data_IF_840133688308
#
_entry.id   IF_840133688308
#
_cell.length_a   1.000
_cell.length_b   1.000
_cell.length_c   1.000
_cell.angle_alpha   90.00
_cell.angle_beta   90.00
_cell.angle_gamma   90.00
#
_symmetry.space_group_name_H-M   'P 1'
#
loop_
_entity.id
_entity.type
_entity.pdbx_description
1 polymer ?
#
# COMPACT_ATOMS: atom_id res chain seq x y z
N UNK A 1 -30.19 66.78 -0.43
CA UNK A 1 -30.13 65.98 0.88
C UNK A 1 -29.31 64.44 0.40
N UNK A 2 -27.69 65.27 0.47
CA UNK A 2 -26.54 65.12 1.29
C UNK A 2 -26.77 64.12 2.03
N UNK A 3 -25.83 63.28 2.42
CA UNK A 3 -24.67 63.06 2.14
C UNK A 3 -24.04 61.40 2.21
N UNK A 4 -22.77 61.48 1.67
CA UNK A 4 -21.28 60.63 1.98
C UNK A 4 -21.41 59.50 2.85
N UNK A 5 -20.63 58.23 2.39
CA UNK A 5 -20.10 57.23 2.45
C UNK A 5 -18.44 57.28 3.62
N UNK A 6 -17.56 56.20 3.99
CA UNK A 6 -17.59 54.57 4.62
C UNK A 6 -16.69 54.43 5.20
N UNK A 7 -17.19 53.20 5.84
CA UNK A 7 -15.50 52.63 6.52
C UNK A 7 -15.41 50.96 6.77
N UNK A 8 -14.72 50.42 6.25
CA UNK A 8 -13.88 49.19 6.61
C UNK A 8 -14.53 47.85 7.65
N UNK A 9 -14.44 46.74 7.04
CA UNK A 9 -13.08 45.63 7.38
C UNK A 9 -13.74 44.38 6.48
N UNK A 10 -12.59 43.75 5.93
CA UNK A 10 -11.52 43.42 5.79
C UNK A 10 -11.20 41.78 5.59
N UNK A 11 -10.63 41.44 4.27
CA UNK A 11 -10.53 40.10 3.95
C UNK A 11 -9.57 39.43 4.58
N UNK A 12 -9.38 38.12 5.22
CA UNK A 12 -8.70 37.35 6.63
C UNK A 12 -8.16 36.27 5.76
N UNK A 13 -7.11 36.49 5.39
CA UNK A 13 -5.94 35.40 4.73
C UNK A 13 -5.79 35.00 6.13
N UNK A 14 -5.86 33.51 5.49
CA UNK A 14 -5.36 32.41 6.41
C UNK A 14 -4.54 31.44 4.88
N UNK A 15 -3.93 30.81 4.94
CA UNK A 15 -3.41 29.62 4.03
C UNK A 15 -2.22 30.09 2.76
N UNK A 16 -1.51 30.25 2.52
CA UNK A 16 -0.64 30.62 1.82
C UNK A 16 0.63 30.89 2.40
N UNK A 17 0.87 29.97 3.51
CA UNK A 17 2.58 29.38 4.07
C UNK A 17 2.50 28.22 4.66
N UNK A 18 2.61 27.09 4.16
CA UNK A 18 3.48 25.84 4.27
C UNK A 18 4.39 25.82 3.22
N UNK A 19 4.99 26.25 2.93
CA UNK A 19 6.12 26.31 1.82
C UNK A 19 7.26 27.50 2.38
N UNK A 20 8.55 27.09 3.48
CA UNK A 20 9.53 27.67 3.34
C UNK A 20 9.72 27.28 5.37
N UNK A 21 10.56 26.07 5.68
CA UNK A 21 10.69 25.35 7.13
C UNK A 21 10.87 24.52 6.54
N UNK A 22 12.05 23.99 6.96
CA UNK A 22 13.60 24.43 7.53
C UNK A 22 14.87 23.64 6.56
N UNK A 23 15.51 24.42 5.85
CA UNK A 23 16.97 23.91 5.89
C UNK A 23 17.72 23.96 6.83
N UNK A 24 18.67 22.81 7.15
CA UNK A 24 19.53 22.70 8.46
C UNK A 24 19.98 21.09 7.46
N UNK A 25 21.61 21.79 7.25
CA UNK A 25 23.29 21.14 7.42
C UNK A 25 22.94 20.06 7.77
N UNK A 26 23.54 18.58 7.27
CA UNK A 26 24.45 17.89 7.19
C UNK A 26 25.87 17.86 6.65
N UNK A 27 27.54 17.63 7.01
CA UNK A 27 28.69 18.30 6.25
C UNK A 27 29.11 17.32 5.35
N UNK A 28 30.13 17.81 4.54
CA UNK A 28 30.67 17.53 3.95
C UNK A 28 31.54 16.08 4.84
N UNK A 29 31.86 14.84 4.00
CA UNK A 29 33.64 14.24 4.22
C UNK A 29 33.32 13.67 2.74
N UNK A 30 34.67 14.06 2.65
CA UNK A 30 35.38 13.82 1.33
C UNK A 30 36.29 12.44 1.29
N UNK A 31 35.33 11.39 0.56
CA UNK A 31 36.30 10.21 0.79
C UNK A 31 36.75 10.44 -0.90
N UNK A 32 37.80 10.23 -0.99
CA UNK A 32 38.85 9.96 -2.42
C UNK A 32 39.01 8.73 -2.30
N UNK A 33 38.35 8.02 -3.54
CA UNK A 33 38.22 6.03 -3.60
C UNK A 33 38.47 6.42 -4.66
N UNK A 34 39.80 6.63 -5.70
CA UNK A 34 40.46 6.36 -6.46
C UNK A 34 40.08 4.74 -6.63
N UNK A 35 39.34 4.48 -8.04
CA UNK A 35 39.16 3.16 -7.86
C UNK A 35 38.15 2.61 -9.36
N UNK A 36 38.91 2.10 -10.22
CA UNK A 36 38.82 2.05 -12.06
C UNK A 36 37.49 1.11 -11.82
N UNK A 37 36.83 1.51 -12.58
CA UNK A 37 36.05 0.40 -13.76
C UNK A 37 35.27 -0.88 -13.38
N UNK A 38 33.89 -0.27 -12.85
CA UNK A 38 32.93 -1.48 -12.60
C UNK A 38 31.60 -0.81 -13.26
N UNK A 39 30.85 -1.59 -13.58
CA UNK A 39 30.06 -1.36 -14.53
C UNK A 39 28.81 -0.49 -13.99
N UNK A 40 27.56 -0.09 -14.49
CA UNK A 40 26.78 1.20 -14.28
C UNK A 40 25.94 0.33 -13.41
N UNK A 41 25.92 0.36 -11.67
CA UNK A 41 24.97 -0.83 -10.81
C UNK A 41 23.89 -0.24 -11.36
N UNK A 42 22.69 -1.65 -11.61
CA UNK A 42 21.61 -1.56 -11.87
C UNK A 42 20.70 -0.41 -11.13
N UNK A 43 20.16 0.14 -11.66
CA UNK A 43 19.25 1.28 -11.54
C UNK A 43 18.46 0.61 -10.15
N UNK A 44 19.20 1.36 -9.38
CA UNK A 44 18.15 1.13 -7.95
C UNK A 44 16.60 0.79 -8.27
N UNK A 45 15.87 -0.73 -8.08
CA UNK A 45 14.51 -0.62 -7.77
C UNK A 45 14.14 0.69 -7.02
N UNK A 46 13.35 2.03 -7.36
CA UNK A 46 13.22 3.10 -7.04
C UNK A 46 12.54 2.56 -5.52
N UNK A 47 12.20 3.55 -4.38
CA UNK A 47 11.46 3.65 -3.31
C UNK A 47 9.85 3.86 -3.29
N UNK A 48 9.55 2.71 -2.90
CA UNK A 48 8.03 3.10 -3.41
C UNK A 48 7.57 4.54 -2.72
N UNK A 49 6.31 5.20 -3.44
CA UNK A 49 5.98 6.24 -3.36
C UNK A 49 5.17 6.27 -2.08
N UNK A 50 4.82 7.64 -1.16
CA UNK A 50 4.12 7.69 0.07
C UNK A 50 2.75 6.36 -0.18
N UNK A 51 2.14 6.63 -1.70
CA UNK A 51 0.47 6.16 -2.08
C UNK A 51 0.52 4.61 -1.72
N UNK A 52 1.57 4.32 -2.28
CA UNK A 52 1.80 2.60 -2.55
C UNK A 52 2.52 2.32 -1.25
N UNK A 53 3.16 2.65 -0.10
CA UNK A 53 3.27 2.48 1.01
C UNK A 53 1.89 2.89 1.13
N UNK A 54 1.13 3.00 1.58
CA UNK A 54 0.03 3.34 2.32
C UNK A 54 -0.84 2.21 2.20
N UNK A 55 -0.94 2.29 0.31
CA UNK A 55 -2.03 1.20 -0.15
C UNK A 55 -1.34 -0.31 0.48
N UNK A 56 0.09 -0.66 0.31
CA UNK A 56 0.23 -2.00 0.59
C UNK A 56 0.17 -2.26 2.23
N UNK A 57 0.46 -1.63 2.74
CA UNK A 57 0.07 -1.27 4.76
C UNK A 57 -1.70 -1.80 4.71
N UNK A 58 -2.56 -0.86 3.55
CA UNK A 58 -3.70 -1.30 3.83
C UNK A 58 -3.93 -2.67 3.66
N UNK A 59 -3.41 -3.28 2.38
CA UNK A 59 -3.41 -4.58 1.91
C UNK A 59 -3.19 -5.62 2.72
N UNK A 60 -2.04 -5.30 3.98
CA UNK A 60 -1.18 -5.59 5.07
C UNK A 60 -2.02 -5.57 6.23
N UNK A 61 -2.83 -4.51 6.81
CA UNK A 61 -3.99 -4.42 7.29
C UNK A 61 -5.23 -5.57 6.91
N UNK A 62 -5.63 -5.25 5.98
CA UNK A 62 -7.09 -6.20 5.65
C UNK A 62 -6.28 -7.76 5.33
N UNK A 63 -5.29 -7.98 5.42
CA UNK A 63 -4.42 -9.81 4.95
C UNK A 63 -4.33 -10.43 6.49
N UNK A 64 -4.26 -9.21 7.60
CA UNK A 64 -3.88 -9.55 8.78
C UNK A 64 -5.32 -10.32 9.24
N UNK A 65 -6.68 -9.54 8.81
CA UNK A 65 -7.72 -10.21 9.44
C UNK A 65 -8.66 -11.41 8.35
N UNK A 66 -8.50 -11.23 7.45
CA UNK A 66 -9.43 -12.02 5.74
C UNK A 66 -8.27 -12.68 5.61
N UNK A 67 -9.12 -13.58 4.61
CA UNK A 67 -10.36 -14.55 4.94
C UNK A 67 -10.28 -15.02 6.49
N UNK A 68 -9.50 -15.16 6.76
CA UNK A 68 -9.27 -15.45 8.28
C UNK A 68 -8.20 -14.92 9.14
N UNK A 69 -8.08 -14.93 10.68
CA UNK A 69 -7.02 -13.92 11.31
C UNK A 69 -6.17 -14.57 11.32
N UNK A 70 -4.93 -13.96 10.78
CA UNK A 70 -3.63 -14.08 10.39
C UNK A 70 -3.03 -14.67 11.47
N UNK A 71 -2.57 -15.94 11.83
CA UNK A 71 -1.59 -16.20 12.80
C UNK A 71 -0.82 -15.34 13.22
N UNK A 72 -0.50 -15.81 14.68
CA UNK A 72 0.81 -14.62 15.29
C UNK A 72 2.24 -15.14 14.63
N UNK A 73 2.60 -16.62 14.44
CA UNK A 73 3.84 -16.70 13.75
C UNK A 73 4.95 -16.77 15.39
N UNK A 74 4.50 -16.80 16.53
CA UNK A 74 5.30 -16.57 17.54
C UNK A 74 5.84 -14.95 18.11
N UNK A 75 5.47 -14.59 16.66
CA UNK A 75 5.72 -13.08 16.81
C UNK A 75 5.40 -12.19 17.63
N UNK A 76 5.16 -11.09 18.36
CA UNK A 76 5.17 -9.95 19.08
C UNK A 76 3.74 -9.41 18.65
N UNK A 77 2.76 -9.18 19.45
CA UNK A 77 1.32 -8.26 18.77
C UNK A 77 0.48 -9.33 17.68
N UNK A 78 -0.27 -8.19 17.48
CA UNK A 78 -1.66 -9.22 16.25
C UNK A 78 -0.81 -8.90 15.13
N UNK A 79 -1.21 -9.44 14.26
CA UNK A 79 -1.04 -9.49 12.59
C UNK A 79 -1.25 -7.84 12.45
N UNK A 80 -2.71 -7.39 12.95
CA UNK A 80 -2.96 -6.09 12.14
C UNK A 80 -1.59 -5.08 12.76
N UNK A 81 -1.54 -5.31 14.58
CA UNK A 81 -0.40 -4.39 14.99
C UNK A 81 0.59 -4.29 14.11
N UNK A 82 1.55 -5.43 13.53
CA UNK A 82 2.40 -5.45 12.78
C UNK A 82 2.43 -4.72 11.55
N UNK A 83 1.54 -4.36 10.69
CA UNK A 83 1.39 -3.86 9.65
C UNK A 83 1.83 -2.35 9.28
N UNK A 84 2.97 -2.02 9.71
CA UNK A 84 3.93 -0.69 10.00
C UNK A 84 4.60 -0.67 8.94
N UNK A 85 5.00 0.77 8.74
CA UNK A 85 6.10 1.53 8.10
C UNK A 85 7.44 0.82 8.13
N UNK A 86 8.25 0.56 9.41
CA UNK A 86 9.07 -0.42 9.56
C UNK A 86 9.15 -1.45 9.28
N UNK A 87 8.31 -1.99 9.49
CA UNK A 87 7.91 -3.40 8.95
C UNK A 87 8.10 -3.56 7.11
N UNK A 88 6.97 -2.80 6.55
CA UNK A 88 7.17 -2.55 5.05
C UNK A 88 8.69 -2.41 4.52
N UNK A 89 9.02 -1.46 5.51
CA UNK A 89 10.40 -0.55 4.51
C UNK A 89 11.35 -2.07 4.76
N UNK A 90 11.63 -3.28 6.05
CA UNK A 90 12.29 -4.04 6.14
C UNK A 90 11.70 -5.03 5.47
N UNK A 91 10.71 -5.55 4.93
CA UNK A 91 10.33 -6.36 3.72
C UNK A 91 10.67 -5.86 2.60
N UNK A 92 10.40 -4.33 2.31
CA UNK A 92 11.06 -3.76 0.73
C UNK A 92 12.26 -3.77 0.50
N UNK A 93 13.47 -4.00 1.68
CA UNK A 93 15.19 -4.02 1.76
C UNK A 93 15.20 -5.55 1.35
N UNK A 94 14.47 -6.56 1.31
CA UNK A 94 14.88 -8.02 1.04
C UNK A 94 14.11 -8.10 -0.75
N UNK A 95 13.18 -7.34 -1.52
CA UNK A 95 12.67 -7.25 -2.84
C UNK A 95 13.81 -7.19 -3.67
N UNK A 96 13.90 -8.24 -4.53
CA UNK A 96 14.94 -8.21 -5.97
C UNK A 96 14.47 -6.89 -7.16
N UNK A 97 15.16 -6.48 -7.25
CA UNK A 97 15.37 -5.86 -8.65
C UNK A 97 14.17 -5.32 -9.68
N UNK A 98 14.19 -6.78 -10.32
CA UNK A 98 13.17 -6.94 -11.34
C UNK A 98 11.45 -7.43 -10.36
N UNK A 99 11.64 -7.58 -9.25
CA UNK A 99 10.46 -7.65 -8.54
C UNK A 99 9.84 -6.70 -8.18
N UNK A 100 10.53 -5.63 -7.52
CA UNK A 100 10.38 -4.14 -7.09
C UNK A 100 9.35 -4.02 -7.99
N UNK A 101 9.52 -3.61 -9.43
CA UNK A 101 8.92 -2.78 -10.40
C UNK A 101 7.41 -3.78 -10.56
N UNK A 102 7.21 -4.75 -10.24
CA UNK A 102 5.98 -5.62 -10.16
C UNK A 102 4.79 -5.12 -9.12
N UNK A 103 5.79 -5.04 -8.00
CA UNK A 103 5.06 -4.36 -6.54
C UNK A 103 4.36 -2.86 -6.84
N UNK A 104 5.28 -2.18 -7.68
CA UNK A 104 5.11 -0.96 -7.29
C UNK A 104 3.96 -0.78 -8.76
N UNK A 105 3.99 -1.83 -10.21
CA UNK A 105 2.80 -1.93 -10.93
C UNK A 105 1.46 -2.71 -10.47
N UNK A 106 1.90 -3.30 -9.65
CA UNK A 106 0.17 -3.60 -8.83
C UNK A 106 0.05 -2.99 -7.65
N UNK A 107 0.77 -1.89 -6.94
CA UNK A 107 0.30 -1.15 -6.51
C UNK A 107 -0.21 -0.15 -6.89
N UNK A 108 0.12 0.62 -8.03
CA UNK A 108 -0.39 1.52 -8.56
C UNK A 108 -2.19 1.20 -9.54
N UNK A 109 -2.05 0.08 -9.83
CA UNK A 109 -3.25 -0.73 -10.08
C UNK A 109 -4.65 -0.75 -9.29
N UNK A 110 -4.22 -1.06 -7.93
CA UNK A 110 -4.77 -0.74 -6.98
C UNK A 110 -5.08 0.19 -6.43
N UNK A 111 -4.37 1.32 -6.24
CA UNK A 111 -4.47 2.44 -6.53
C UNK A 111 -5.54 3.43 -7.46
N UNK A 112 -5.23 3.07 -8.34
CA UNK A 112 -6.46 3.45 -9.42
C UNK A 112 -7.71 2.80 -9.64
N UNK A 113 -7.80 1.49 -8.71
CA UNK A 113 -9.14 0.90 -8.96
C UNK A 113 -9.61 1.66 -7.69
N UNK A 114 -9.11 2.65 -6.71
CA UNK A 114 -9.74 2.85 -5.90
C UNK A 114 -10.67 2.20 -4.83
N UNK A 115 -10.17 1.57 -4.14
CA UNK A 115 -11.29 1.10 -3.43
C UNK A 115 -12.04 1.51 -2.07
N UNK A 116 -13.07 1.82 -1.99
CA UNK A 116 -13.34 2.84 -0.90
C UNK A 116 -13.65 2.29 0.44
N UNK A 117 -13.75 0.91 0.46
CA UNK A 117 -13.21 0.13 1.87
C UNK A 117 -12.48 -1.03 1.87
N UNK A 118 -12.60 -2.29 2.72
CA UNK A 118 -11.97 -3.29 3.00
C UNK A 118 -12.22 -4.36 2.04
N UNK A 119 -13.81 -4.50 2.25
CA UNK A 119 -14.66 -5.28 1.18
C UNK A 119 -14.12 -4.95 -0.37
N UNK A 120 -14.66 -4.22 -0.74
CA UNK A 120 -13.89 -3.13 -2.09
C UNK A 120 -12.64 -3.50 -2.53
N UNK A 121 -11.38 -3.27 -1.43
CA UNK A 121 -9.65 -3.85 -1.50
C UNK A 121 -9.41 -5.01 -1.91
N UNK A 122 -10.63 -5.98 -1.09
CA UNK A 122 -10.64 -7.18 -1.68
C UNK A 122 -11.10 -7.63 -2.77
N UNK A 123 -12.19 -6.98 -3.29
CA UNK A 123 -12.96 -7.16 -4.72
C UNK A 123 -11.78 -6.79 -5.94
N UNK A 124 -10.96 -5.69 -5.47
CA UNK A 124 -9.98 -5.18 -6.55
C UNK A 124 -8.84 -5.94 -6.45
N UNK A 125 -8.48 -6.52 -5.57
CA UNK A 125 -6.99 -7.54 -5.78
C UNK A 125 -8.15 -9.10 -6.23
N UNK A 126 -8.94 -9.47 -6.17
CA UNK A 126 -9.51 -10.71 -6.49
C UNK A 126 -9.81 -10.20 -8.04
N UNK A 127 -10.32 -9.14 -8.32
CA UNK A 127 -10.30 -8.73 -9.68
C UNK A 127 -9.31 -8.48 -10.42
N UNK A 128 -8.20 -8.07 -10.45
CA UNK A 128 -6.88 -7.92 -10.79
C UNK A 128 -6.04 -8.89 -11.08
N UNK A 129 -6.17 -9.30 -9.96
CA UNK A 129 -5.86 -11.46 -10.01
C UNK A 129 -5.92 -12.15 -10.72
N UNK A 130 -6.78 -11.89 -11.17
CA UNK A 130 -7.16 -13.00 -12.01
C UNK A 130 -7.06 -12.12 -14.06
N UNK A 131 -7.16 -10.71 -14.20
CA UNK A 131 -6.69 -10.42 -15.38
C UNK A 131 -4.81 -10.39 -15.25
N UNK A 132 -4.91 -9.39 -16.46
CA UNK A 132 -3.25 -9.23 -17.13
C UNK A 132 -2.70 -8.64 -15.96
N UNK A 133 -3.08 -8.28 -14.79
CA UNK A 133 -2.30 -7.67 -13.21
C UNK A 133 -2.03 -8.62 -12.73
N UNK A 134 -2.67 -10.27 -13.16
CA UNK A 134 -2.30 -10.85 -12.14
C UNK A 134 -0.88 -11.08 -10.97
N UNK A 135 0.38 -11.19 -12.28
CA UNK A 135 1.11 -11.53 -11.57
C UNK A 135 1.77 -9.37 -11.13
N UNK A 136 1.47 -8.34 -10.98
CA UNK A 136 1.77 -7.64 -10.57
C UNK A 136 1.51 -7.55 -9.19
N UNK A 137 -0.14 -7.53 -9.35
CA UNK A 137 -0.80 -7.81 -7.83
C UNK A 137 -0.62 -8.84 -6.82
N UNK A 138 0.10 -10.30 -7.18
CA UNK A 138 0.56 -11.02 -6.67
C UNK A 138 1.91 -10.71 -5.99
N UNK A 139 2.37 -9.83 -6.84
CA UNK A 139 4.31 -9.94 -6.08
C UNK A 139 3.74 -8.49 -4.81
N UNK A 140 2.61 -7.65 -5.19
CA UNK A 140 2.03 -6.82 -4.22
C UNK A 140 1.74 -7.18 -3.11
N UNK A 141 0.69 -8.50 -2.99
CA UNK A 141 0.28 -8.80 -1.87
C UNK A 141 1.49 -9.95 -1.26
N UNK A 142 2.20 -10.11 -2.09
CA UNK A 142 3.33 -10.98 -1.64
C UNK A 142 4.27 -10.15 -0.38
N UNK A 143 4.61 -8.87 -0.67
CA UNK A 143 5.07 -7.91 -0.11
C UNK A 143 4.14 -7.26 0.87
N UNK A 144 2.79 -7.48 1.19
CA UNK A 144 2.05 -7.39 2.32
C UNK A 144 1.74 -7.90 3.27
N UNK A 145 1.40 -9.57 2.64
CA UNK A 145 2.29 -10.68 3.87
C UNK A 145 3.81 -10.48 4.51
N UNK A 146 4.92 -10.29 4.14
CA UNK A 146 6.15 -10.33 4.41
C UNK A 146 6.23 -9.06 5.06
N UNK A 147 4.89 -8.21 5.31
CA UNK A 147 5.40 -6.96 6.36
C UNK A 147 4.86 -7.63 7.45
N UNK A 148 3.64 -8.22 7.47
CA UNK A 148 2.64 -8.59 8.66
C UNK A 148 3.39 -9.83 9.51
N UNK A 149 4.56 -10.63 8.67
CA UNK A 149 5.16 -11.57 9.41
C UNK A 149 6.48 -11.81 8.28
N UNK A 150 7.10 -12.09 9.52
CA UNK A 150 8.93 -12.24 9.19
C UNK A 150 9.09 -13.52 8.35
N UNK A 151 8.22 -14.50 8.46
CA UNK A 151 8.00 -16.07 8.04
C UNK A 151 8.18 -16.14 6.79
N UNK A 152 7.53 -15.10 5.73
CA UNK A 152 7.15 -14.79 4.46
C UNK A 152 8.35 -14.42 3.90
N UNK A 153 8.72 -15.19 2.60
CA UNK A 153 10.01 -14.20 1.76
C UNK A 153 8.95 -13.59 0.93
N UNK A 154 9.33 -11.91 0.40
CA UNK A 154 8.31 -11.09 -0.21
C UNK A 154 8.87 -11.39 -1.89
N UNK A 155 9.76 -12.04 -2.11
CA UNK A 155 10.14 -13.03 -2.99
C UNK A 155 9.33 -13.91 -3.51
N UNK A 156 8.31 -14.62 -2.76
CA UNK A 156 7.77 -15.82 -2.91
C UNK A 156 6.29 -15.67 -3.05
N UNK A 157 5.58 -16.14 -4.19
CA UNK A 157 4.07 -15.56 -4.43
C UNK A 157 3.59 -17.03 -4.33
N UNK A 158 4.13 -17.79 -2.87
CA UNK A 158 3.14 -18.71 -2.57
C UNK A 158 1.83 -18.37 -1.50
N UNK A 159 2.59 -17.60 -0.61
CA UNK A 159 1.29 -16.98 0.25
C UNK A 159 0.31 -15.91 0.02
N UNK A 160 0.92 -15.03 -1.16
CA UNK A 160 0.15 -14.55 -1.74
C UNK A 160 -1.00 -15.02 -3.01
N UNK A 161 -0.64 -15.69 -3.55
CA UNK A 161 -1.62 -17.35 -4.22
C UNK A 161 -2.43 -17.57 -3.08
N UNK A 162 -2.00 -18.24 -2.05
CA UNK A 162 -3.22 -18.69 -0.74
C UNK A 162 -4.51 -17.96 -0.47
N UNK A 163 -3.42 -16.69 -0.06
CA UNK A 163 -4.56 -15.60 0.22
C UNK A 163 -5.43 -15.08 -0.62
N UNK A 164 -5.07 -14.71 -1.73
CA UNK A 164 -5.87 -14.49 -2.97
C UNK A 164 -6.89 -15.53 -3.03
N UNK A 165 -6.28 -16.70 -3.56
CA UNK A 165 -7.33 -17.48 -3.33
C UNK A 165 -8.30 -18.37 -1.89
N UNK A 166 -8.27 -17.86 -0.75
CA UNK A 166 -8.99 -17.51 -0.04
C UNK A 166 -9.70 -16.67 -0.03
N UNK A 167 -9.00 -15.15 -0.45
CA UNK A 167 -10.52 -14.08 -0.57
C UNK A 167 -11.61 -14.63 -1.30
N UNK A 168 -11.12 -15.27 -2.47
CA UNK A 168 -12.42 -15.51 -3.68
C UNK A 168 -13.55 -16.35 -3.12
N UNK A 169 -13.19 -17.29 -2.06
CA UNK A 169 -14.50 -17.79 -1.24
C UNK A 169 -15.03 -16.64 -0.63
N UNK A 170 -14.91 -15.55 -0.15
CA UNK A 170 -15.49 -14.82 0.42
C UNK A 170 -16.91 -14.52 -0.38
N UNK A 171 -17.59 -13.92 0.30
CA UNK A 171 -19.07 -12.73 -0.09
C UNK A 171 -18.12 -11.60 -0.44
N UNK A 172 -18.75 -11.15 -1.68
CA UNK A 172 -18.03 -9.54 -1.78
C UNK A 172 -18.83 -8.48 -0.64
N UNK A 173 -18.95 -8.51 0.61
CA UNK A 173 -20.04 -7.65 1.79
C UNK A 173 -20.95 -8.28 1.52
N UNK A 174 -22.06 -7.42 2.89
CA UNK A 174 -23.59 -7.25 2.48
C UNK A 174 -24.25 -6.44 2.02
N UNK A 175 -24.67 -7.50 0.66
CA UNK A 175 -26.12 -6.94 0.20
C UNK A 175 -26.62 -7.52 -1.21
N UNK A 176 -27.74 -8.22 -0.44
CA UNK A 176 -28.52 -8.62 -1.17
C UNK A 176 -28.44 -9.72 -2.20
N UNK A 177 -28.69 -11.41 -1.58
CA UNK A 177 -29.67 -12.05 -2.80
C UNK A 177 -31.79 -12.10 -1.68
N UNK A 178 -32.02 -11.70 -2.28
CA UNK A 178 -33.45 -11.79 -1.90
C UNK A 178 -34.05 -13.05 -2.00
N UNK A 179 -33.65 -14.02 -1.41
CA UNK A 179 -34.07 -15.51 -1.47
C UNK A 179 -35.91 -14.98 -2.15
N UNK A 180 -35.96 -15.69 -3.67
CA UNK A 180 -37.25 -15.52 -4.24
C UNK A 180 -38.30 -16.48 -2.88
N UNK A 181 -39.37 -15.70 -2.60
CA UNK A 181 -40.11 -16.29 -1.40
C UNK A 181 -40.89 -17.82 -2.16
N UNK A 182 -40.04 -18.61 -1.65
CA UNK A 182 -41.06 -20.02 -2.39
C UNK A 182 -42.41 -19.95 -2.38
N UNK A 183 -43.09 -19.20 -3.21
CA UNK A 183 -44.61 -19.61 -3.12
C UNK A 183 -44.78 -21.11 -2.72
N UNK A 184 -45.21 -21.17 -1.39
CA UNK A 184 -46.19 -22.65 -1.54
C UNK A 184 -47.49 -22.32 -2.01
N UNK A 185 -47.27 -22.78 -3.43
CA UNK A 185 -49.27 -23.02 -3.93
C UNK A 185 -49.51 -24.16 -3.77
#
# INVERSE_FOLDING_TARGET
MSSATPERAGPSARRLTRRALLAATAAMTTAVAVGTGGAPADASAGALSAEQCEMVLRIAAAGAVYPIPFPSFAESGSAVSRATMARLQTAWGKVGSARSKLVQAGANALIEADPADDPALRGAITALARGDQATTVTATVALAVATISTHFDPNSDSAAQLWIGGLRRLPAGPDRVPSPARRIR
#
